data_IF_914581685379
#
_entry.id   IF_914581685379
#
_cell.length_a   1.000
_cell.length_b   1.000
_cell.length_c   1.000
_cell.angle_alpha   90.00
_cell.angle_beta   90.00
_cell.angle_gamma   90.00
#
_symmetry.space_group_name_H-M   'P 1'
#
loop_
_entity.id
_entity.type
_entity.pdbx_description
1 polymer ?
#
# COMPACT_ATOMS: atom_id res chain seq x y z
N UNK A 1 -22.06 10.77 26.91
CA UNK A 1 -22.55 11.83 26.83
C UNK A 1 -21.74 13.63 26.97
N UNK A 2 -21.25 14.55 26.53
CA UNK A 2 -20.48 15.60 26.88
C UNK A 2 -21.01 15.99 28.27
N UNK A 3 -21.00 16.25 29.14
CA UNK A 3 -20.89 16.71 30.98
C UNK A 3 -22.13 18.35 30.39
N UNK A 4 -21.59 19.09 29.25
CA UNK A 4 -21.74 20.36 29.12
C UNK A 4 -22.44 20.79 27.81
N UNK A 5 -23.83 21.48 28.13
CA UNK A 5 -24.18 21.85 26.65
C UNK A 5 -23.66 23.55 26.07
N UNK A 6 -23.43 24.24 27.03
CA UNK A 6 -22.82 25.24 26.42
C UNK A 6 -21.28 25.70 26.61
N UNK A 7 -20.95 26.88 25.63
CA UNK A 7 -19.39 26.70 26.03
C UNK A 7 -19.10 27.63 27.51
N UNK A 8 -19.52 28.23 28.14
CA UNK A 8 -19.65 29.39 29.60
C UNK A 8 -19.26 27.55 30.22
N UNK A 9 -19.92 26.33 30.45
CA UNK A 9 -20.31 25.54 31.18
C UNK A 9 -18.88 24.54 31.17
N UNK A 10 -18.37 24.76 29.51
CA UNK A 10 -17.21 23.92 29.27
C UNK A 10 -16.32 24.74 29.78
N UNK A 11 -16.03 25.58 29.23
CA UNK A 11 -14.80 26.90 29.85
C UNK A 11 -14.75 26.65 31.63
N UNK A 12 -15.58 27.11 32.16
CA UNK A 12 -15.98 26.80 33.58
C UNK A 12 -15.59 25.69 34.48
N UNK A 13 -15.85 24.50 33.62
CA UNK A 13 -15.01 23.16 33.97
C UNK A 13 -13.46 22.48 33.40
N UNK A 14 -12.95 23.04 32.31
CA UNK A 14 -11.64 22.76 31.95
C UNK A 14 -10.95 24.22 32.60
N UNK A 15 -11.80 25.57 33.20
CA UNK A 15 -10.96 25.81 33.61
C UNK A 15 -10.05 26.97 33.08
N UNK A 16 -10.27 26.69 31.71
CA UNK A 16 -10.00 28.34 30.52
C UNK A 16 -10.19 27.86 29.18
N UNK A 17 -10.66 28.97 28.29
CA UNK A 17 -11.50 29.22 27.92
C UNK A 17 -11.66 28.09 26.18
N UNK A 18 -12.27 27.62 25.72
CA UNK A 18 -12.20 26.97 24.86
C UNK A 18 -11.42 27.39 23.57
N UNK A 19 -10.51 26.42 22.58
CA UNK A 19 -9.97 26.47 21.53
C UNK A 19 -11.51 26.48 20.22
N UNK A 20 -11.05 27.28 18.74
CA UNK A 20 -11.90 27.24 17.77
C UNK A 20 -12.33 26.13 17.64
N UNK A 21 -11.13 24.61 17.48
CA UNK A 21 -11.92 23.44 17.29
C UNK A 21 -12.38 22.81 18.57
N UNK A 22 -12.68 22.81 19.41
CA UNK A 22 -13.07 22.49 20.88
C UNK A 22 -14.38 23.06 21.01
N UNK A 23 -14.72 24.71 20.75
CA UNK A 23 -16.15 25.24 20.21
C UNK A 23 -16.97 24.80 18.89
N UNK A 24 -16.00 24.16 17.93
CA UNK A 24 -16.40 23.69 17.06
C UNK A 24 -17.32 22.14 17.35
N UNK A 25 -16.44 21.37 18.05
CA UNK A 25 -16.76 19.97 18.58
C UNK A 25 -18.22 20.15 19.21
N UNK A 26 -18.00 21.27 20.31
CA UNK A 26 -19.04 20.95 21.39
C UNK A 26 -20.69 21.39 20.23
N UNK A 27 -20.40 22.52 20.22
CA UNK A 27 -21.62 23.18 19.10
C UNK A 27 -21.86 21.58 18.23
N UNK A 28 -21.50 20.93 17.36
CA UNK A 28 -21.69 19.80 16.72
C UNK A 28 -22.13 18.64 17.83
N UNK A 29 -21.82 18.61 18.74
CA UNK A 29 -21.79 17.16 19.65
C UNK A 29 -22.62 17.03 20.49
N UNK A 30 -23.00 18.37 20.93
CA UNK A 30 -23.73 18.55 22.34
C UNK A 30 -25.10 18.30 22.44
N UNK A 31 -25.94 18.32 21.56
CA UNK A 31 -27.42 18.02 20.56
C UNK A 31 -27.11 16.04 20.62
N UNK A 32 -26.40 15.93 20.50
CA UNK A 32 -26.01 14.16 19.98
C UNK A 32 -25.98 13.24 20.90
N UNK A 33 -26.06 12.13 20.78
CA UNK A 33 -25.72 10.44 21.75
C UNK A 33 -24.43 10.24 21.07
N UNK A 34 -24.01 9.80 22.10
CA UNK A 34 -22.47 8.98 21.60
C UNK A 34 -22.33 7.88 20.78
N UNK A 35 -23.32 7.31 20.68
CA UNK A 35 -24.22 6.42 19.88
C UNK A 35 -24.50 6.55 18.16
N UNK A 36 -24.96 8.26 18.48
CA UNK A 36 -24.72 8.96 17.01
C UNK A 36 -23.80 9.38 16.54
N UNK A 37 -23.10 9.73 17.20
CA UNK A 37 -21.25 10.10 16.80
C UNK A 37 -21.27 8.84 16.11
N UNK A 38 -20.78 7.85 17.03
CA UNK A 38 -19.73 6.38 17.03
C UNK A 38 -20.58 6.06 15.38
N UNK A 39 -21.82 5.89 15.17
CA UNK A 39 -22.29 5.70 13.33
C UNK A 39 -21.80 6.72 12.48
N UNK A 40 -21.00 7.83 12.86
CA UNK A 40 -20.41 8.31 11.82
C UNK A 40 -19.15 7.55 10.86
N UNK A 41 -18.90 6.19 11.75
CA UNK A 41 -18.02 5.43 11.40
C UNK A 41 -18.53 4.79 9.92
N UNK A 42 -19.88 4.46 9.72
CA UNK A 42 -20.63 3.80 9.24
C UNK A 42 -20.32 4.98 7.59
N UNK A 43 -20.82 6.03 7.67
CA UNK A 43 -20.71 7.42 6.63
C UNK A 43 -19.22 7.16 5.97
N UNK A 44 -18.30 7.30 6.90
CA UNK A 44 -17.04 7.43 6.35
C UNK A 44 -16.37 6.16 6.18
N UNK A 45 -16.70 5.37 6.22
CA UNK A 45 -16.71 3.80 5.65
C UNK A 45 -17.13 3.63 4.27
N UNK A 46 -18.56 3.94 3.79
CA UNK A 46 -19.28 4.23 2.95
C UNK A 46 -18.20 5.05 1.83
N UNK A 47 -18.08 6.19 2.56
CA UNK A 47 -17.94 7.39 1.31
C UNK A 47 -16.28 7.27 1.30
N UNK A 48 -15.40 6.45 2.21
CA UNK A 48 -13.79 6.27 1.69
C UNK A 48 -13.87 5.52 0.52
N UNK A 49 -14.34 3.92 0.76
CA UNK A 49 -14.41 2.91 -0.16
C UNK A 49 -15.08 3.38 -1.48
N UNK A 50 -16.15 4.42 -1.75
CA UNK A 50 -16.60 4.72 -2.93
C UNK A 50 -15.89 5.84 -3.52
N UNK A 51 -15.28 6.84 -2.72
CA UNK A 51 -13.94 8.01 -3.32
C UNK A 51 -12.92 7.63 -3.50
N UNK A 52 -12.27 6.68 -2.68
CA UNK A 52 -11.04 6.33 -2.50
C UNK A 52 -10.22 5.28 -3.97
N UNK A 53 -10.85 4.39 -3.89
CA UNK A 53 -10.57 3.96 -5.50
C UNK A 53 -10.64 4.23 -6.43
N UNK A 54 -11.87 5.19 -6.66
CA UNK A 54 -11.93 5.92 -8.23
C UNK A 54 -10.79 7.24 -8.00
N UNK A 55 -10.26 7.36 -7.26
CA UNK A 55 -8.64 7.83 -7.49
C UNK A 55 -8.19 7.60 -8.29
N UNK A 56 -7.88 5.88 -8.54
CA UNK A 56 -6.74 5.08 -9.42
C UNK A 56 -7.35 4.93 -10.42
N UNK A 57 -8.57 4.89 -10.35
CA UNK A 57 -9.80 4.32 -11.86
C UNK A 57 -9.96 5.95 -12.67
N UNK A 58 -9.52 7.08 -11.84
CA UNK A 58 -9.69 8.33 -12.52
C UNK A 58 -7.97 9.03 -13.25
N UNK A 59 -7.05 8.51 -12.17
CA UNK A 59 -5.59 8.29 -12.43
C UNK A 59 -5.51 7.26 -13.75
N UNK A 60 -5.55 6.35 -14.12
CA UNK A 60 -5.83 5.18 -15.42
C UNK A 60 -6.00 5.86 -16.56
N UNK A 61 -7.92 6.31 -16.49
CA UNK A 61 -8.72 6.75 -17.19
C UNK A 61 -8.23 8.08 -18.01
N UNK A 62 -7.69 9.32 -17.35
CA UNK A 62 -7.19 10.37 -17.53
C UNK A 62 -5.50 10.79 -17.63
N UNK A 63 -4.50 9.72 -17.19
CA UNK A 63 -3.03 10.26 -17.02
C UNK A 63 -2.16 8.66 -17.18
N UNK A 64 -3.45 7.31 -17.92
CA UNK A 64 -2.86 6.24 -18.36
C UNK A 64 -1.66 6.54 -18.82
N UNK A 65 -0.76 7.48 -19.70
CA UNK A 65 0.67 7.24 -19.74
C UNK A 65 1.64 7.77 -19.00
N UNK A 66 1.41 8.74 -18.46
CA UNK A 66 1.93 8.70 -16.62
C UNK A 66 2.10 7.93 -15.98
N UNK A 67 0.85 7.18 -15.72
CA UNK A 67 0.72 6.19 -14.13
C UNK A 67 1.13 4.59 -14.63
N UNK A 68 1.30 4.64 -16.34
CA UNK A 68 0.99 3.07 -16.96
C UNK A 68 2.42 2.35 -16.29
N UNK A 69 3.75 3.27 -16.15
CA UNK A 69 4.67 2.64 -16.08
C UNK A 69 5.12 2.37 -14.01
N UNK A 70 4.00 3.08 -13.30
CA UNK A 70 3.79 2.39 -12.01
C UNK A 70 2.74 1.55 -11.63
N UNK A 71 2.27 0.76 -12.88
CA UNK A 71 1.17 -0.52 -13.06
C UNK A 71 2.34 -1.25 -12.69
N UNK A 72 1.63 -2.60 -11.38
CA UNK A 72 2.35 -3.73 -10.55
C UNK A 72 1.86 -4.76 -11.99
N UNK A 73 1.22 -5.20 -12.31
CA UNK A 73 0.85 -5.80 -13.07
C UNK A 73 0.63 -5.32 -14.66
N UNK A 74 1.24 -4.88 -15.13
CA UNK A 74 0.59 -4.26 -16.88
C UNK A 74 0.10 -5.17 -17.76
N UNK A 75 0.18 -6.41 -18.00
CA UNK A 75 -0.39 -6.74 -18.41
C UNK A 75 -2.11 -7.49 -18.43
N UNK A 76 -2.64 -7.56 -17.24
CA UNK A 76 -3.52 -7.76 -16.68
C UNK A 76 -4.54 -6.31 -16.79
N UNK A 77 -5.86 -6.21 -17.23
CA UNK A 77 -6.62 -5.33 -17.27
C UNK A 77 -8.20 -5.91 -16.78
N UNK A 78 -8.80 -5.07 -15.49
CA UNK A 78 -10.06 -5.31 -15.82
C UNK A 78 -11.07 -5.20 -15.91
N UNK A 79 -11.87 -5.44 -16.68
CA UNK A 79 -13.25 -4.81 -17.67
C UNK A 79 -13.90 -4.05 -16.79
N UNK A 80 -14.35 -2.68 -17.09
CA UNK A 80 -15.11 -2.03 -16.43
C UNK A 80 -16.30 -2.47 -15.68
N UNK A 81 -17.26 -3.38 -16.58
CA UNK A 81 -18.34 -3.98 -16.10
C UNK A 81 -18.19 -4.81 -14.97
N UNK A 82 -16.49 -5.46 -14.58
CA UNK A 82 -15.88 -6.04 -13.93
C UNK A 82 -15.89 -5.09 -12.43
N UNK A 83 -15.24 -4.36 -12.58
CA UNK A 83 -15.14 -3.34 -11.73
C UNK A 83 -16.37 -2.74 -10.84
N UNK A 84 -17.34 -2.40 -11.59
CA UNK A 84 -18.54 -2.69 -11.41
C UNK A 84 -19.33 -3.11 -10.51
N UNK A 85 -18.91 -4.69 -10.93
CA UNK A 85 -19.61 -5.89 -10.31
C UNK A 85 -18.41 -6.01 -8.83
N UNK A 86 -17.76 -5.94 -9.03
CA UNK A 86 -16.68 -5.69 -7.41
C UNK A 86 -17.58 -4.61 -6.45
N UNK A 87 -17.36 -3.34 -6.97
CA UNK A 87 -17.83 -2.52 -6.06
C UNK A 87 -19.34 -3.08 -5.45
N UNK A 88 -20.70 -3.32 -6.73
CA UNK A 88 -21.70 -3.72 -5.88
C UNK A 88 -21.57 -4.84 -4.75
N UNK A 89 -20.74 -6.20 -4.91
CA UNK A 89 -20.65 -6.84 -4.42
C UNK A 89 -20.11 -6.37 -2.56
N UNK A 90 -19.10 -5.63 -2.32
CA UNK A 90 -18.05 -5.02 -1.48
C UNK A 90 -19.55 -4.06 -1.34
N UNK A 91 -20.62 -3.29 -1.66
CA UNK A 91 -21.25 -2.34 -0.99
C UNK A 91 -22.60 -3.24 -0.17
N UNK A 92 -22.75 -4.20 -0.94
CA UNK A 92 -23.42 -5.62 -0.73
C UNK A 92 -22.91 -6.52 0.53
N UNK A 93 -21.88 -5.93 0.74
CA UNK A 93 -21.52 -6.56 2.33
C UNK A 93 -21.04 -5.49 2.85
N UNK A 94 -21.16 -4.46 2.73
CA UNK A 94 -21.12 -3.55 4.24
C UNK A 94 -22.32 -3.32 4.36
N UNK A 95 -23.62 -3.00 3.41
CA UNK A 95 -24.56 -2.97 3.60
C UNK A 95 -24.99 -4.23 4.78
N UNK A 96 -25.06 -5.25 4.65
CA UNK A 96 -25.81 -6.42 5.10
C UNK A 96 -24.64 -7.06 6.51
N UNK A 97 -24.01 -6.71 6.14
CA UNK A 97 -22.95 -7.63 7.28
C UNK A 97 -22.06 -6.05 8.05
N UNK A 98 -21.33 -5.27 7.68
CA UNK A 98 -20.50 -4.43 8.04
C UNK A 98 -21.35 -3.02 9.05
N UNK A 99 -22.37 -3.01 8.41
CA UNK A 99 -22.89 -1.96 8.47
C UNK A 99 -24.07 -2.53 9.89
N UNK A 100 -24.62 -2.91 9.88
CA UNK A 100 -25.53 -4.36 11.09
C UNK A 100 -24.32 -3.91 12.48
N UNK A 101 -23.16 -4.85 11.76
CA UNK A 101 -22.37 -4.94 13.13
C UNK A 101 -21.58 -3.42 13.48
N UNK A 102 -21.53 -2.44 12.99
CA UNK A 102 -21.02 -1.08 13.15
C UNK A 102 -22.37 -0.83 14.33
N UNK A 103 -23.73 -0.88 13.99
CA UNK A 103 -25.20 -0.36 14.41
C UNK A 103 -24.84 -1.00 16.12
N UNK A 104 -24.54 -2.56 16.21
CA UNK A 104 -24.75 -3.03 17.04
C UNK A 104 -23.54 -3.57 17.98
N UNK A 105 -22.37 -3.14 17.83
CA UNK A 105 -21.40 -3.03 18.39
C UNK A 105 -20.29 -2.12 19.41
N UNK A 106 -21.39 -0.70 18.91
CA UNK A 106 -21.35 0.30 20.21
C UNK A 106 -21.08 0.02 22.04
N UNK A 107 -22.09 -0.79 22.43
CA UNK A 107 -21.47 -1.40 23.62
C UNK A 107 -20.32 -1.90 23.92
N UNK A 108 -19.69 -2.34 23.23
CA UNK A 108 -18.33 -2.54 22.75
C UNK A 108 -17.17 -1.71 23.12
N UNK A 109 -17.78 -0.60 22.11
CA UNK A 109 -16.92 0.77 22.28
C UNK A 109 -16.90 1.54 23.59
N UNK A 110 -18.29 1.37 23.97
CA UNK A 110 -18.33 2.44 25.39
C UNK A 110 -17.65 1.68 26.42
N UNK A 111 -17.77 0.30 26.56
CA UNK A 111 -16.68 -0.39 27.21
C UNK A 111 -15.27 -0.66 27.11
N UNK A 112 -14.92 -0.28 26.12
CA UNK A 112 -13.00 0.00 25.71
C UNK A 112 -12.88 1.82 26.37
N UNK A 113 -13.71 2.46 26.34
CA UNK A 113 -14.03 4.04 26.91
C UNK A 113 -13.37 4.71 25.86
N UNK A 114 -13.71 4.20 24.79
CA UNK A 114 -13.56 4.96 23.96
C UNK A 114 -14.31 6.83 23.87
N UNK A 115 -13.74 7.77 24.57
CA UNK A 115 -14.87 8.98 24.92
C UNK A 115 -14.95 10.35 23.93
N UNK A 116 -16.12 10.84 23.90
CA UNK A 116 -16.18 11.95 23.32
C UNK A 116 -16.32 13.07 23.79
N UNK A 117 -16.01 13.40 24.77
CA UNK A 117 -15.73 14.73 25.67
C UNK A 117 -14.62 15.31 25.90
N UNK A 118 -14.74 16.66 26.01
CA UNK A 118 -13.70 17.67 25.75
C UNK A 118 -12.61 16.94 27.05
N UNK A 119 -11.45 17.90 26.98
CA UNK A 119 -10.63 18.44 25.93
C UNK A 119 -10.54 17.44 24.79
N UNK A 120 -10.52 18.28 23.76
CA UNK A 120 -10.00 17.59 22.06
C UNK A 120 -8.42 16.75 22.47
N UNK A 121 -8.35 15.95 22.44
CA UNK A 121 -7.45 15.18 21.94
C UNK A 121 -5.96 15.95 21.67
N UNK A 122 -4.46 15.64 22.17
CA UNK A 122 -3.25 16.90 21.03
C UNK A 122 -3.26 16.02 20.02
N UNK A 123 -2.40 16.71 18.98
CA UNK A 123 -1.96 15.66 17.73
C UNK A 123 -0.71 14.83 18.80
N UNK A 124 -0.02 15.03 19.51
CA UNK A 124 0.83 14.43 20.00
C UNK A 124 0.05 13.05 20.86
N UNK A 125 -1.20 12.84 21.44
CA UNK A 125 -1.91 12.14 22.02
C UNK A 125 -2.71 11.07 20.63
N UNK A 126 -3.11 11.79 19.31
CA UNK A 126 -3.48 11.02 18.48
C UNK A 126 -2.56 10.12 18.11
N UNK A 127 -1.11 10.80 17.59
CA UNK A 127 -0.11 10.19 17.30
C UNK A 127 0.36 9.01 17.31
N UNK A 128 0.49 9.25 19.08
CA UNK A 128 1.12 7.90 19.74
C UNK A 128 -0.23 7.09 20.00
N UNK A 129 -1.29 7.14 20.33
CA UNK A 129 -2.83 6.23 20.20
C UNK A 129 -2.59 5.89 18.66
N UNK A 130 -2.48 6.51 17.06
CA UNK A 130 -2.68 5.81 16.37
C UNK A 130 -1.39 4.98 15.70
N UNK A 131 -0.01 5.39 16.58
CA UNK A 131 1.23 4.23 16.68
C UNK A 131 0.93 3.14 16.75
N UNK A 132 0.44 3.20 18.37
CA UNK A 132 -0.07 1.61 18.81
C UNK A 132 -1.03 1.06 17.91
N UNK A 133 -2.06 1.82 17.59
CA UNK A 133 -3.34 1.32 16.98
C UNK A 133 -2.54 0.14 15.55
N UNK A 134 -1.64 1.24 15.04
CA UNK A 134 -0.63 0.23 13.84
C UNK A 134 0.13 -0.90 14.09
N UNK A 135 0.80 -0.91 15.01
CA UNK A 135 1.48 -1.89 15.82
C UNK A 135 1.02 -3.30 15.97
N UNK A 136 -0.29 -2.87 17.12
CA UNK A 136 -0.81 -4.29 17.38
C UNK A 136 -2.07 -4.38 16.25
N UNK A 137 -2.32 -3.96 15.36
CA UNK A 137 -3.45 -4.08 14.62
C UNK A 137 -2.08 -4.97 13.66
N UNK A 138 -1.56 -4.77 12.78
CA UNK A 138 -0.67 -5.53 12.31
C UNK A 138 0.21 -6.94 12.51
N UNK A 139 0.52 -6.42 14.06
CA UNK A 139 1.09 -7.88 14.48
C UNK A 139 0.39 -8.85 14.68
N UNK A 140 -1.16 -8.39 14.83
CA UNK A 140 -2.27 -9.54 15.34
C UNK A 140 -2.75 -10.13 13.79
N UNK A 141 -2.98 -8.96 12.78
CA UNK A 141 -3.40 -9.08 11.25
C UNK A 141 -2.72 -10.26 10.57
N UNK A 142 -1.22 -9.73 10.91
CA UNK A 142 -0.24 -10.90 10.60
C UNK A 142 -0.32 -12.40 10.68
N UNK A 143 -0.59 -12.72 12.07
CA UNK A 143 -1.18 -13.89 12.31
C UNK A 143 -2.26 -14.49 12.11
N UNK A 144 -3.30 -13.61 11.99
CA UNK A 144 -4.93 -14.19 11.67
C UNK A 144 -4.73 -14.27 10.20
N UNK A 145 -3.89 -13.77 9.48
CA UNK A 145 -3.73 -13.50 8.20
C UNK A 145 -3.45 -15.00 7.25
N UNK A 146 -1.94 -15.24 8.32
CA UNK A 146 -1.14 -16.35 7.96
C UNK A 146 -2.05 -17.54 8.16
N UNK A 147 -2.98 -17.29 9.63
CA UNK A 147 -4.30 -19.16 9.77
C UNK A 147 -5.47 -18.78 8.61
N UNK A 148 -5.60 -17.65 8.45
CA UNK A 148 -6.07 -17.68 6.89
C UNK A 148 -5.50 -18.06 5.74
N UNK A 149 -4.42 -18.62 5.50
CA UNK A 149 -3.74 -19.15 4.98
C UNK A 149 -3.11 -20.50 4.79
N UNK A 150 -3.87 -21.18 6.12
CA UNK A 150 -3.78 -22.64 6.14
C UNK A 150 -4.93 -23.31 5.20
N UNK A 151 -4.65 -24.70 4.47
CA UNK A 151 -5.69 -25.09 3.67
C UNK A 151 -6.87 -24.85 3.52
N UNK A 152 -7.44 -25.04 5.31
CA UNK A 152 -9.13 -25.00 4.90
C UNK A 152 -9.56 -23.51 5.43
N UNK A 153 -8.70 -22.53 5.85
CA UNK A 153 -8.83 -21.26 6.19
C UNK A 153 -8.80 -20.71 4.93
N UNK A 154 -7.90 -20.92 3.87
CA UNK A 154 -7.91 -20.67 2.43
C UNK A 154 -9.07 -20.91 1.73
N UNK A 155 -9.28 -22.32 1.60
CA UNK A 155 -10.42 -22.79 0.71
C UNK A 155 -11.84 -22.63 0.61
N UNK A 156 -12.20 -21.87 2.73
CA UNK A 156 -13.05 -21.77 3.05
C UNK A 156 -13.44 -20.08 3.10
N UNK A 157 -12.39 -19.71 3.31
CA UNK A 157 -12.79 -18.04 3.49
C UNK A 157 -11.88 -17.53 2.86
N UNK A 158 -10.54 -17.65 2.62
CA UNK A 158 -9.73 -16.53 2.34
C UNK A 158 -9.61 -16.37 0.29
N UNK A 159 -9.67 -17.61 0.17
CA UNK A 159 -10.24 -18.01 -1.36
C UNK A 159 -10.56 -16.74 -1.93
N UNK A 160 -12.03 -16.18 -1.77
CA UNK A 160 -12.99 -15.55 -2.00
C UNK A 160 -11.67 -13.82 -2.46
N UNK A 161 -11.21 -13.58 -1.36
CA UNK A 161 -10.42 -12.33 -1.41
C UNK A 161 -9.24 -12.51 -2.43
N UNK A 162 -8.39 -13.86 -2.94
CA UNK A 162 -7.48 -14.11 -4.01
C UNK A 162 -7.91 -14.26 -5.13
N UNK A 163 -9.56 -13.87 -5.51
CA UNK A 163 -9.95 -14.41 -6.79
C UNK A 163 -9.83 -12.97 -7.61
N UNK A 164 -9.12 -11.63 -7.51
CA UNK A 164 -8.42 -10.40 -8.10
C UNK A 164 -7.03 -11.05 -7.94
N UNK A 165 -6.39 -11.68 -8.81
CA UNK A 165 -4.95 -12.19 -8.12
C UNK A 165 -4.15 -11.06 -8.88
N UNK A 166 -4.65 -9.66 -9.71
CA UNK A 166 -3.83 -8.37 -9.79
C UNK A 166 -5.14 -7.39 -9.27
N UNK A 167 -4.96 -7.14 -8.12
CA UNK A 167 -5.75 -6.34 -7.20
C UNK A 167 -6.17 -5.03 -8.10
N UNK A 168 -7.25 -4.42 -7.10
CA UNK A 168 -7.82 -3.24 -7.47
C UNK A 168 -7.91 -2.45 -6.59
N UNK A 169 -7.98 -1.47 -6.28
CA UNK A 169 -8.39 -0.59 -4.81
C UNK A 169 -9.99 -1.18 -4.32
N UNK A 170 -10.58 -1.27 -5.07
CA UNK A 170 -12.41 -2.17 -5.25
C UNK A 170 -12.36 -3.22 -4.63
N UNK A 171 -11.35 -4.04 -4.60
CA UNK A 171 -11.25 -5.25 -4.32
C UNK A 171 -10.66 -5.98 -2.60
N UNK A 172 -10.04 -4.18 -2.57
CA UNK A 172 -9.45 -4.56 -1.03
C UNK A 172 -10.30 -5.23 0.25
N UNK A 173 -12.07 -4.85 0.41
CA UNK A 173 -12.57 -5.38 1.07
C UNK A 173 -13.53 -6.49 0.18
N UNK A 174 -13.16 -6.99 -0.85
CA UNK A 174 -14.05 -7.99 -1.42
C UNK A 174 -13.29 -9.03 -1.13
N UNK A 175 -14.47 -9.94 -0.20
CA UNK A 175 -13.97 -11.28 0.63
C UNK A 175 -15.06 -11.68 0.49
N UNK A 176 -15.32 -13.40 1.53
CA UNK A 176 -16.34 -13.93 2.31
C UNK A 176 -16.68 -12.80 3.44
N UNK A 177 -17.70 -12.88 3.68
CA UNK A 177 -18.13 -12.45 4.85
C UNK A 177 -17.64 -12.84 6.50
N UNK A 178 -16.78 -13.89 6.81
CA UNK A 178 -16.28 -13.99 7.72
C UNK A 178 -15.08 -13.61 7.66
N UNK A 179 -14.65 -13.28 6.64
CA UNK A 179 -13.04 -12.95 6.51
C UNK A 179 -13.23 -11.65 7.22
N UNK A 180 -14.25 -10.85 6.61
CA UNK A 180 -14.07 -9.30 6.70
C UNK A 180 -14.82 -9.58 8.51
N UNK A 181 -14.91 -10.52 9.06
CA UNK A 181 -15.36 -10.07 10.54
C UNK A 181 -14.24 -10.68 11.40
N UNK A 182 -13.42 -11.84 10.81
CA UNK A 182 -12.40 -11.73 11.59
C UNK A 182 -11.32 -11.39 11.56
N UNK A 183 -10.51 -10.89 10.51
CA UNK A 183 -9.70 -10.12 9.97
C UNK A 183 -10.34 -8.28 10.43
N UNK A 184 -10.85 -8.16 10.88
CA UNK A 184 -11.71 -6.80 11.47
C UNK A 184 -11.30 -6.77 13.04
N UNK A 185 -11.33 -8.01 13.70
CA UNK A 185 -11.28 -8.05 15.10
C UNK A 185 -9.66 -7.31 15.61
N UNK A 186 -8.71 -7.32 14.49
CA UNK A 186 -7.85 -6.78 15.30
C UNK A 186 -7.75 -5.24 15.20
N UNK A 187 -8.33 -4.41 14.36
CA UNK A 187 -8.77 -2.87 14.42
C UNK A 187 -9.03 -2.35 15.59
N UNK A 188 -9.98 -3.43 16.36
CA UNK A 188 -10.55 -2.72 18.10
C UNK A 188 -9.28 -3.36 18.87
N UNK A 189 -8.29 -4.35 18.74
CA UNK A 189 -7.22 -4.16 19.87
C UNK A 189 -6.41 -3.26 20.37
N UNK A 190 -6.15 -2.10 19.40
CA UNK A 190 -5.36 -0.85 19.69
C UNK A 190 -6.28 -0.10 20.30
N UNK A 191 -7.65 0.22 20.21
CA UNK A 191 -8.06 1.36 21.43
C UNK A 191 -8.54 0.74 22.13
N UNK A 192 -8.67 -0.85 22.55
CA UNK A 192 -8.56 -1.50 23.41
C UNK A 192 -7.79 -1.33 24.21
N UNK A 193 -6.83 -0.89 24.03
CA UNK A 193 -5.37 -0.98 25.32
C UNK A 193 -4.91 0.11 25.61
N UNK A 194 -5.40 1.37 24.44
CA UNK A 194 -4.58 3.01 24.85
C UNK A 194 -6.07 3.41 24.28
N UNK A 195 -7.60 3.61 24.87
CA UNK A 195 -8.70 4.23 24.80
C UNK A 195 -9.01 5.74 24.38
N UNK A 196 -8.59 6.16 22.93
CA UNK A 196 -8.65 7.53 22.49
C UNK A 196 -10.21 8.34 22.96
N UNK A 197 -9.93 9.49 22.07
CA UNK A 197 -10.71 10.11 21.63
C UNK A 197 -11.95 9.41 20.66
N UNK A 198 -12.93 9.49 20.51
CA UNK A 198 -13.44 9.53 19.14
C UNK A 198 -13.37 10.12 17.70
N UNK A 199 -12.84 11.10 17.99
CA UNK A 199 -12.08 11.53 16.49
C UNK A 199 -10.88 10.84 16.44
N UNK A 200 -10.15 10.66 17.06
CA UNK A 200 -8.71 9.28 16.95
C UNK A 200 -9.37 8.65 16.53
N UNK A 201 -10.42 7.68 16.70
CA UNK A 201 -11.30 6.76 16.24
C UNK A 201 -11.55 6.95 15.04
N UNK A 202 -12.12 7.25 14.63
CA UNK A 202 -12.78 7.96 13.37
C UNK A 202 -11.46 8.01 12.29
N UNK A 203 -10.01 8.78 12.67
CA UNK A 203 -9.41 8.95 11.97
C UNK A 203 -8.73 7.49 12.14
N UNK A 204 -8.43 6.65 12.93
CA UNK A 204 -7.40 5.11 13.05
C UNK A 204 -8.44 4.36 11.44
N UNK A 205 -10.00 4.24 12.12
CA UNK A 205 -10.64 3.37 10.96
C UNK A 205 -10.87 4.12 9.31
N UNK A 206 -10.34 5.53 9.40
CA UNK A 206 -10.52 6.37 8.37
C UNK A 206 -9.22 5.73 7.57
N UNK A 207 -7.90 5.84 7.84
CA UNK A 207 -6.89 5.88 7.84
C UNK A 207 -6.66 3.91 7.49
N UNK A 208 -7.18 3.16 7.81
CA UNK A 208 -6.59 1.55 8.40
C UNK A 208 -7.55 1.33 6.30
N UNK A 209 -9.19 1.95 6.28
CA UNK A 209 -9.19 1.48 4.60
C UNK A 209 -8.50 2.15 3.50
N UNK A 210 -7.86 3.23 3.65
CA UNK A 210 -7.12 4.34 2.98
C UNK A 210 -5.87 2.83 2.50
N UNK A 211 -5.30 2.77 3.74
CA UNK A 211 -3.95 1.89 3.50
C UNK A 211 -4.51 0.73 3.26
N UNK A 212 -5.59 -0.08 3.43
CA UNK A 212 -6.15 -1.32 2.98
C UNK A 212 -6.43 -1.29 1.11
N UNK A 213 -7.29 -0.18 0.85
CA UNK A 213 -7.43 0.12 -1.02
C UNK A 213 -5.84 0.65 -1.57
N UNK A 214 -5.25 1.20 -0.40
CA UNK A 214 -3.61 1.51 -1.32
C UNK A 214 -2.45 0.34 -1.78
N UNK A 215 -2.94 -0.89 -0.72
CA UNK A 215 -2.36 -1.45 -0.45
C UNK A 215 -2.76 -2.56 -1.97
N UNK A 216 -4.30 -2.79 -2.15
CA UNK A 216 -4.51 -3.61 -3.40
C UNK A 216 -4.58 -2.64 -4.53
N UNK A 217 -4.41 -1.29 -4.78
CA UNK A 217 -4.46 -0.25 -5.58
C UNK A 217 -4.30 -0.99 -6.80
N UNK A 218 -2.85 -2.29 -7.08
CA UNK A 218 -2.00 -2.18 -8.24
C UNK A 218 -0.99 -1.16 -8.54
N UNK A 219 -1.01 -0.37 -8.23
CA UNK A 219 -0.45 1.01 -8.74
C UNK A 219 0.82 1.12 -7.22
N UNK A 220 2.31 0.86 -7.87
CA UNK A 220 3.00 1.79 -6.77
C UNK A 220 3.55 3.05 -7.46
N UNK A 221 2.95 3.97 -6.86
CA UNK A 221 3.10 5.64 -7.39
C UNK A 221 4.03 6.12 -6.47
N UNK A 222 5.16 6.91 -7.13
CA UNK A 222 5.98 7.75 -6.23
C UNK A 222 5.78 8.77 -5.37
N UNK A 223 4.60 9.15 -5.49
CA UNK A 223 4.32 10.55 -4.84
C UNK A 223 3.07 9.78 -3.28
N UNK A 224 3.01 8.69 -3.06
CA UNK A 224 2.42 8.25 -2.28
C UNK A 224 2.50 8.87 -1.15
N UNK A 225 2.26 9.37 0.14
CA UNK A 225 2.65 9.81 1.60
C UNK A 225 3.63 8.51 2.01
N UNK A 226 2.79 7.25 1.73
CA UNK A 226 3.65 5.65 2.55
C UNK A 226 4.79 5.63 1.69
N UNK A 227 5.30 6.27 1.21
CA UNK A 227 6.84 6.31 0.65
C UNK A 227 7.88 6.47 1.39
N UNK A 228 7.44 7.29 2.02
CA UNK A 228 8.64 8.06 3.69
C UNK A 228 8.04 7.13 5.03
N UNK A 229 7.39 5.92 5.08
CA UNK A 229 7.16 5.63 6.09
C UNK A 229 8.03 4.03 6.11
N UNK A 230 9.25 3.90 7.14
CA UNK A 230 9.71 3.23 7.28
C UNK A 230 9.06 1.60 7.10
N UNK A 231 9.90 0.71 6.46
CA UNK A 231 9.20 -0.93 6.55
C UNK A 231 7.75 -0.77 6.24
N UNK A 232 6.73 0.13 5.34
CA UNK A 232 5.55 -0.35 4.93
C UNK A 232 5.76 -0.75 3.84
N UNK A 233 5.03 -2.34 4.10
CA UNK A 233 5.04 -2.99 2.53
C UNK A 233 4.59 -2.18 1.09
N UNK A 234 3.19 -2.06 1.50
CA UNK A 234 2.81 -1.48 0.30
C UNK A 234 2.34 -2.16 -1.04
N UNK A 235 1.81 -1.33 -2.23
CA UNK A 235 0.87 -2.19 -3.07
C UNK A 235 1.36 -3.43 -3.82
N UNK A 236 3.89 -2.91 -4.16
CA UNK A 236 4.31 -4.27 -4.53
C UNK A 236 4.20 -5.27 -3.63
N UNK A 237 4.44 -5.42 -2.59
CA UNK A 237 4.63 -6.48 -1.57
C UNK A 237 3.27 -6.86 -1.70
N UNK A 238 2.10 -6.57 -1.30
CA UNK A 238 0.74 -7.50 -1.65
C UNK A 238 0.18 -7.67 -2.72
N UNK A 239 0.60 -7.19 -3.80
CA UNK A 239 0.09 -7.75 -5.23
C UNK A 239 0.93 -8.90 -5.43
N UNK A 240 2.53 -9.25 -5.06
CA UNK A 240 2.69 -10.36 -5.17
C UNK A 240 2.15 -11.50 -4.06
N UNK A 241 1.40 -11.25 -2.81
CA UNK A 241 1.13 -11.92 -2.24
C UNK A 241 -0.31 -13.01 -2.95
N UNK A 242 -1.00 -11.23 -3.67
CA UNK A 242 -2.52 -11.86 -4.17
C UNK A 242 -1.70 -12.49 -5.88
N UNK A 243 -0.72 -12.65 -5.97
CA UNK A 243 -0.37 -12.88 -7.44
C UNK A 243 0.14 -14.61 -6.81
N UNK A 244 0.35 -15.22 -6.18
CA UNK A 244 1.15 -16.30 -5.30
C UNK A 244 -0.61 -17.21 -4.96
N UNK A 245 -1.66 -16.41 -4.55
CA UNK A 245 -2.79 -16.73 -4.07
C UNK A 245 -2.76 -17.68 -2.62
N UNK A 246 -3.18 -18.71 -3.10
CA UNK A 246 -3.52 -19.91 -2.21
C UNK A 246 -1.81 -21.25 -1.71
N UNK A 247 -1.05 -20.89 -2.50
CA UNK A 247 0.58 -21.25 -2.65
C UNK A 247 1.22 -20.05 -1.85
N UNK A 248 0.67 -19.22 -1.77
CA UNK A 248 1.57 -17.74 -1.09
C UNK A 248 1.49 -18.82 0.72
N UNK A 249 2.78 -18.74 1.03
CA UNK A 249 3.99 -18.83 2.22
C UNK A 249 4.35 -17.59 2.90
N UNK A 250 4.28 -16.69 2.35
CA UNK A 250 5.05 -15.08 2.12
C UNK A 250 3.95 -14.13 2.34
N UNK A 251 4.06 -12.86 2.84
CA UNK A 251 4.04 -11.28 2.87
C UNK A 251 2.45 -11.30 3.42
N UNK A 252 2.42 -11.79 4.70
CA UNK A 252 1.24 -11.97 5.47
C UNK A 252 1.55 -10.50 5.97
N UNK A 253 2.24 -9.71 6.18
CA UNK A 253 1.73 -8.29 6.75
C UNK A 253 0.73 -8.16 6.34
N UNK A 254 -0.04 -6.53 6.87
CA UNK A 254 -1.35 -6.12 6.58
C UNK A 254 -0.54 -4.83 6.62
N UNK A 255 0.42 -3.94 6.88
CA UNK A 255 1.02 -2.59 6.67
C UNK A 255 2.86 -2.72 7.11
N UNK A 256 3.08 -3.52 7.80
CA UNK A 256 4.63 -3.26 8.09
C UNK A 256 5.15 -4.40 7.77
N UNK A 257 6.53 -4.55 7.29
CA UNK A 257 7.19 -6.15 6.81
C UNK A 257 7.94 -6.69 7.67
N UNK A 258 7.94 -5.95 9.24
CA UNK A 258 8.72 -6.45 10.36
C UNK A 258 8.19 -8.10 10.49
N UNK A 259 6.74 -8.35 11.10
CA UNK A 259 6.39 -9.43 11.34
C UNK A 259 7.26 -10.44 10.10
N UNK A 260 6.75 -10.49 8.53
CA UNK A 260 7.55 -11.33 8.06
C UNK A 260 8.91 -11.50 7.82
N UNK A 261 9.53 -10.40 8.13
CA UNK A 261 11.25 -10.22 8.24
C UNK A 261 11.43 -11.12 9.38
N UNK A 262 10.89 -11.02 10.75
CA UNK A 262 11.11 -11.40 11.61
C UNK A 262 10.58 -13.52 11.64
N UNK A 263 9.79 -13.66 11.21
CA UNK A 263 9.33 -14.86 10.96
C UNK A 263 9.61 -15.60 9.49
N UNK A 264 10.49 -14.87 8.37
CA UNK A 264 11.10 -15.29 7.38
C UNK A 264 10.23 -15.64 6.19
N UNK A 265 9.02 -14.92 6.79
CA UNK A 265 8.30 -14.90 5.09
C UNK A 265 8.01 -14.15 4.11
N UNK A 266 9.27 -13.26 3.98
CA UNK A 266 9.62 -12.70 2.97
C UNK A 266 10.43 -12.90 1.64
N UNK A 267 10.80 -13.81 2.04
CA UNK A 267 12.02 -15.21 0.69
C UNK A 267 10.99 -14.73 -0.38
N UNK A 268 9.94 -15.46 -0.46
CA UNK A 268 9.45 -15.85 -1.65
C UNK A 268 9.63 -14.42 -2.81
N UNK A 269 9.25 -13.13 -2.07
CA UNK A 269 9.01 -11.81 -2.72
C UNK A 269 10.74 -11.50 -3.06
N UNK A 270 11.25 -11.51 -1.90
CA UNK A 270 12.92 -11.25 -2.55
C UNK A 270 13.26 -12.12 -3.47
N UNK A 271 13.31 -13.36 -3.07
CA UNK A 271 13.81 -14.21 -4.34
C UNK A 271 12.67 -13.83 -5.99
N UNK A 272 11.83 -13.40 -6.13
CA UNK A 272 11.08 -12.83 -7.29
C UNK A 272 11.36 -11.45 -7.82
N UNK A 273 12.23 -10.84 -6.64
CA UNK A 273 12.66 -9.39 -6.55
C UNK A 273 13.81 -9.44 -7.30
N UNK A 274 14.77 -10.37 -6.88
CA UNK A 274 16.07 -10.64 -7.46
C UNK A 274 16.24 -11.29 -8.78
N UNK A 275 15.25 -11.88 -8.95
CA UNK A 275 15.10 -12.91 -10.93
C UNK A 275 14.63 -11.88 -11.45
N UNK A 276 13.71 -10.89 -10.96
CA UNK A 276 13.20 -9.54 -11.72
C UNK A 276 14.32 -8.41 -12.18
N UNK A 277 15.04 -8.10 -11.38
CA UNK A 277 16.35 -7.35 -11.61
C UNK A 277 17.25 -8.05 -12.14
N UNK A 278 17.56 -8.90 -12.40
CA UNK A 278 18.52 -9.67 -13.15
C UNK A 278 18.30 -9.91 -14.68
N UNK A 279 16.55 -9.96 -14.63
CA UNK A 279 16.04 -10.06 -16.10
C UNK A 279 16.50 -8.61 -16.70
N UNK A 280 15.90 -7.58 -15.81
CA UNK A 280 15.82 -6.42 -16.41
C UNK A 280 17.29 -5.94 -16.70
N UNK A 281 18.07 -6.22 -15.87
CA UNK A 281 19.71 -6.00 -16.74
C UNK A 281 20.14 -6.86 -17.65
N UNK A 282 19.88 -7.79 -17.73
CA UNK A 282 20.02 -8.55 -18.49
C UNK A 282 19.34 -7.84 -20.48
N UNK A 283 18.14 -7.59 -20.06
CA UNK A 283 17.31 -7.10 -21.36
C UNK A 283 17.89 -5.71 -21.68
N UNK A 284 18.34 -5.23 -20.77
CA UNK A 284 19.04 -3.56 -21.15
C UNK A 284 20.20 -3.80 -21.26
N UNK A 285 20.75 -4.73 -21.04
CA UNK A 285 22.61 -5.50 -21.75
C UNK A 285 22.04 -5.81 -22.98
N UNK A 286 21.40 -6.37 -23.67
CA UNK A 286 20.73 -7.04 -24.97
C UNK A 286 20.43 -5.79 -26.04
N UNK A 287 19.55 -4.72 -25.04
CA UNK A 287 19.14 -3.39 -26.16
C UNK A 287 20.56 -2.59 -26.25
N UNK A 288 21.25 -2.36 -25.41
CA UNK A 288 22.60 -2.02 -25.82
C UNK A 288 23.64 -2.30 -26.94
N UNK A 289 23.53 -3.54 -26.62
CA UNK A 289 24.46 -4.22 -28.05
C UNK A 289 23.58 -4.14 -29.61
N UNK A 290 22.17 -4.30 -29.17
CA UNK A 290 21.58 -3.69 -30.57
C UNK A 290 21.87 -2.63 -30.64
N UNK A 291 21.87 -1.73 -30.09
CA UNK A 291 22.51 -0.28 -30.12
C UNK A 291 23.36 -0.14 -31.07
N UNK A 292 24.44 -0.47 -30.63
CA UNK A 292 25.71 -0.60 -30.42
C UNK A 292 25.61 -1.23 -32.26
N UNK A 293 25.15 -2.33 -32.36
CA UNK A 293 25.46 -2.85 -33.58
C UNK A 293 24.59 -2.00 -34.69
N UNK A 294 23.48 -1.22 -34.53
CA UNK A 294 22.78 -0.70 -35.53
C UNK A 294 23.33 0.35 -35.79
N UNK A 295 24.39 1.38 -34.74
CA UNK A 295 25.29 2.23 -35.07
C UNK A 295 26.52 1.94 -35.49
N UNK A 296 27.10 0.67 -35.35
CA UNK A 296 28.18 0.10 -36.25
C UNK A 296 27.66 0.24 -37.93
N UNK A 297 26.59 -0.73 -38.18
CA UNK A 297 26.19 -1.14 -39.61
C UNK A 297 25.68 0.30 -40.15
N UNK A 298 24.99 1.22 -39.68
CA UNK A 298 24.89 2.85 -40.04
C UNK A 298 26.35 3.28 -40.23
N UNK A 299 27.51 3.28 -39.70
CA UNK A 299 28.64 4.02 -39.85
C UNK A 299 28.99 3.72 -41.12
N UNK A 300 29.01 1.87 -41.18
CA UNK A 300 29.56 0.93 -42.65
C UNK A 300 28.70 1.67 -43.47
N UNK A 301 27.40 1.55 -43.66
CA UNK A 301 26.50 1.94 -44.37
C UNK A 301 26.81 3.27 -45.07
N UNK A 302 27.46 4.40 -44.58
CA UNK A 302 27.71 5.62 -44.61
C UNK A 302 29.30 5.56 -45.42
N UNK A 303 30.13 4.99 -44.94
CA UNK A 303 31.65 4.65 -45.51
C UNK A 303 31.37 4.39 -46.75
N UNK A 304 30.33 3.17 -47.20
CA UNK A 304 30.41 2.78 -48.22
C UNK A 304 30.18 3.76 -49.21
N UNK A 305 28.72 4.89 -49.03
CA UNK A 305 28.04 5.62 -49.51
C UNK A 305 28.66 7.16 -49.96
N UNK A 306 30.04 7.28 -48.86
CA UNK A 306 30.94 7.94 -49.66
C UNK A 306 31.85 7.79 -50.39
N UNK A 307 32.30 6.54 -50.86
CA UNK A 307 33.29 6.03 -52.18
C UNK A 307 34.20 5.45 -51.05
N UNK A 308 34.39 5.00 -50.07
CA UNK A 308 35.56 4.03 -49.21
C UNK A 308 35.50 2.50 -49.77
N UNK A 309 36.87 2.28 -50.44
CA UNK A 309 36.59 0.51 -50.66
C UNK A 309 36.58 -0.28 -49.50
N UNK A 310 36.11 -1.77 -49.64
CA UNK A 310 36.29 -2.51 -48.77
C UNK A 310 37.37 -2.77 -47.47
N UNK A 311 38.45 -2.63 -47.97
CA UNK A 311 39.54 -3.07 -47.71
C UNK A 311 40.00 -1.55 -46.36
N UNK A 312 39.32 -0.26 -47.26
CA UNK A 312 39.59 0.84 -46.12
C UNK A 312 38.75 1.05 -44.89
N UNK A 313 37.29 0.32 -45.00
CA UNK A 313 36.62 0.11 -44.07
C UNK A 313 37.07 -0.79 -43.18
N UNK A 314 37.64 -1.94 -43.61
CA UNK A 314 37.84 -2.98 -42.68
C UNK A 314 38.85 -2.54 -41.66
N UNK A 315 40.00 -1.83 -42.68
CA UNK A 315 41.04 -1.28 -41.60
C UNK A 315 40.52 -0.19 -40.39
N UNK A 316 39.42 0.87 -40.85
CA UNK A 316 39.05 1.56 -40.25
C UNK A 316 38.50 1.36 -39.01
N UNK A 317 37.42 0.27 -39.22
CA UNK A 317 36.88 -1.21 -38.25
C UNK A 317 38.14 -1.49 -37.11
N UNK A 318 38.80 -1.83 -37.65
CA UNK A 318 39.97 -2.80 -36.97
C UNK A 318 41.08 -1.38 -36.27
N UNK A 319 41.22 -0.28 -36.60
CA UNK A 319 41.50 0.69 -35.87
C UNK A 319 40.70 1.04 -34.46
N UNK A 320 39.45 1.13 -34.29
CA UNK A 320 38.31 1.27 -33.25
C UNK A 320 38.14 0.39 -32.89
N UNK A 321 38.27 -1.15 -33.15
CA UNK A 321 38.39 -1.97 -32.21
C UNK A 321 39.61 -2.27 -31.41
N UNK A 322 40.87 -2.24 -32.18
CA UNK A 322 41.95 -1.73 -30.88
C UNK A 322 41.81 -0.47 -29.97
N UNK A 323 41.84 0.76 -30.36
CA UNK A 323 41.56 1.93 -29.60
C UNK A 323 40.27 1.71 -28.45
N UNK A 324 39.09 0.23 -28.27
CA UNK A 324 38.61 -0.15 -27.56
C UNK A 324 38.87 -0.38 -26.73
N UNK A 325 39.32 -1.60 -27.15
CA UNK A 325 40.02 -2.69 -26.23
C UNK A 325 41.08 -2.26 -25.52
N UNK A 326 41.95 -1.20 -25.94
CA UNK A 326 42.84 -0.35 -24.99
C UNK A 326 41.79 0.72 -23.97
N UNK A 327 40.93 1.06 -23.74
CA UNK A 327 40.13 1.71 -23.25
C UNK A 327 39.15 1.06 -22.77
N UNK A 328 38.62 -0.10 -22.76
CA UNK A 328 38.16 -1.25 -21.15
C UNK A 328 39.20 -2.34 -20.84
N UNK A 329 40.55 -2.34 -21.18
CA UNK A 329 41.02 -2.57 -20.23
C UNK A 329 41.88 -1.45 -19.42
N UNK A 330 41.99 -0.28 -19.92
CA UNK A 330 42.41 0.85 -18.74
C UNK A 330 40.91 0.82 -18.04
N UNK A 331 39.50 1.03 -18.28
CA UNK A 331 38.20 1.23 -16.96
C UNK A 331 38.20 -0.12 -16.33
N UNK A 332 38.74 -1.10 -16.59
CA UNK A 332 38.75 -2.79 -15.77
C UNK A 332 39.87 -2.34 -14.65
N UNK A 333 40.89 -1.99 -15.07
CA UNK A 333 42.46 -1.74 -14.22
C UNK A 333 41.80 -0.48 -12.93
N UNK A 334 41.16 0.36 -13.75
CA UNK A 334 40.52 1.36 -12.54
C UNK A 334 39.46 1.13 -11.37
N UNK A 335 38.84 -0.16 -12.39
CA UNK A 335 37.88 -0.87 -10.95
C UNK A 335 37.99 -2.11 -9.68
N UNK A 336 39.18 -2.10 -10.22
CA UNK A 336 40.13 -3.09 -9.77
C UNK A 336 40.75 -2.16 -8.56
N UNK A 337 41.02 -0.83 -8.61
CA UNK A 337 41.87 -0.46 -8.03
C UNK A 337 41.18 0.73 -6.66
N UNK A 338 39.48 0.06 -6.44
CA UNK A 338 38.65 0.44 -5.38
C UNK A 338 38.44 -0.39 -4.83
N UNK A 339 38.86 -1.54 -4.36
CA UNK A 339 38.14 -2.25 -3.37
C UNK A 339 39.10 -2.00 -2.37
N UNK A 340 38.06 -1.45 -1.15
CA UNK A 340 38.18 -1.37 0.25
C UNK A 340 37.46 -2.39 0.76
N UNK A 341 37.88 -3.01 1.93
CA UNK A 341 37.88 -4.32 2.29
C UNK A 341 36.75 -4.13 3.04
N UNK A 342 36.22 -5.16 2.81
CA UNK A 342 34.28 -4.97 3.99
C UNK A 342 34.64 -5.88 4.90
N UNK A 343 34.26 -5.27 6.47
CA UNK A 343 34.12 -5.82 7.39
C UNK A 343 33.05 -6.17 7.66
N UNK A 344 33.27 -7.34 8.32
CA UNK A 344 32.52 -8.39 8.85
C UNK A 344 31.65 -7.82 9.90
N UNK A 345 30.40 -7.75 10.59
CA UNK A 345 29.67 -7.53 11.74
C UNK A 345 28.45 -8.64 11.53
#
# INVERSE_FOLDING_TARGET
MLPYATVDAAEAALGRPLTAAEALWLRYSSTKSDYFLYCHNIIFLFLIFSIFPFYYLFLEHFFGKSVGPYKIQPKVKLAFPETIRCYKSVMGMFFLIVGPLQLVSYPSIKLIGVRTSLPLPSLWEILLQLGVYFIVEDYTNYWIHRFLHGKWGYEKIHKVHHEYTAPIGFAAPYAHWAEILILGIPSFLGPAMVPGHIITFWLWIALRQIEAIETHSGYDLPWTPTKYIPFYGGPDYHDYHHYVGGQSQSNFASVFTYCDYIYGTDKGYRYQKKVLQQLQEEQKSKIGQVEVLQDESAQVQWLVNVGFGPLCIIAMLNMKCMLLEDGDTRQRNRKNAYHFPTFNF
#
